data_IF_908130256666
#
_entry.id   IF_908130256666
#
_cell.length_a   1.000
_cell.length_b   1.000
_cell.length_c   1.000
_cell.angle_alpha   90.00
_cell.angle_beta   90.00
_cell.angle_gamma   90.00
#
_symmetry.space_group_name_H-M   'P 1'
#
loop_
_entity.id
_entity.type
_entity.pdbx_description
1 polymer ?
#
# COMPACT_ATOMS: atom_id res chain seq x y z
N UNK A 1 -15.86 -19.23 10.48
CA UNK A 1 -15.50 -20.10 9.40
C UNK A 1 -14.07 -19.05 9.47
N UNK A 2 -13.49 -20.23 8.96
CA UNK A 2 -11.81 -19.50 8.66
C UNK A 2 -11.71 -19.12 7.09
N UNK A 3 -11.10 -17.84 7.09
CA UNK A 3 -10.85 -17.33 5.94
C UNK A 3 -10.21 -17.91 5.06
N UNK A 4 -9.50 -19.33 4.90
CA UNK A 4 -9.18 -19.89 3.97
C UNK A 4 -10.12 -20.95 3.40
N UNK A 5 -11.39 -21.27 4.51
CA UNK A 5 -12.43 -21.86 3.61
C UNK A 5 -13.51 -21.22 3.03
N UNK A 6 -13.34 -20.10 3.06
CA UNK A 6 -14.09 -19.08 2.71
C UNK A 6 -13.27 -18.82 1.66
N UNK A 7 -11.86 -18.66 1.16
CA UNK A 7 -11.06 -18.54 -0.08
C UNK A 7 -11.53 -20.30 -0.99
N UNK A 8 -11.27 -20.91 -0.44
CA UNK A 8 -11.51 -22.38 -1.21
C UNK A 8 -13.21 -22.40 -1.89
N UNK A 9 -13.86 -22.09 -1.10
CA UNK A 9 -14.98 -22.32 -1.62
C UNK A 9 -15.24 -20.97 -2.82
N UNK A 10 -15.11 -19.87 -2.77
CA UNK A 10 -15.01 -18.73 -3.67
C UNK A 10 -14.33 -18.80 -5.08
N UNK A 11 -13.37 -19.73 -5.09
CA UNK A 11 -12.06 -20.37 -6.12
C UNK A 11 -12.50 -21.77 -6.40
N UNK A 12 -13.74 -22.69 -6.24
CA UNK A 12 -13.99 -23.88 -6.18
C UNK A 12 -13.18 -24.72 -5.89
N UNK A 13 -12.15 -24.41 -4.74
CA UNK A 13 -10.73 -25.21 -4.59
C UNK A 13 -11.02 -26.63 -3.67
N UNK A 14 -12.23 -26.59 -3.33
CA UNK A 14 -12.96 -27.40 -1.76
C UNK A 14 -12.21 -28.87 -2.25
N UNK A 15 -11.78 -29.72 -2.29
CA UNK A 15 -11.49 -30.68 -2.06
C UNK A 15 -9.87 -30.65 -3.00
N UNK A 16 -8.91 -29.33 -3.36
CA UNK A 16 -7.73 -29.37 -3.32
C UNK A 16 -7.11 -29.36 -1.75
N UNK A 17 -5.83 -30.23 -1.82
CA UNK A 17 -4.94 -30.12 -0.54
C UNK A 17 -4.02 -28.81 -1.19
N UNK A 18 -5.04 -28.03 -0.15
CA UNK A 18 -3.77 -26.09 0.08
C UNK A 18 -3.00 -26.29 1.08
N UNK A 19 -1.56 -25.71 0.83
CA UNK A 19 -0.85 -25.76 1.52
C UNK A 19 -0.51 -24.35 2.49
N UNK A 20 -0.67 -24.38 3.54
CA UNK A 20 -0.95 -22.90 4.32
C UNK A 20 0.63 -22.86 4.99
N UNK A 21 1.48 -21.49 4.65
CA UNK A 21 2.37 -20.83 5.04
C UNK A 21 2.40 -19.55 5.19
N UNK A 22 3.56 -19.04 5.54
CA UNK A 22 3.79 -17.60 5.35
C UNK A 22 4.75 -17.29 3.92
N UNK A 23 4.45 -16.09 3.43
CA UNK A 23 4.82 -15.76 2.30
C UNK A 23 6.14 -15.94 2.61
N UNK A 24 7.40 -15.38 3.54
CA UNK A 24 8.37 -15.53 4.14
C UNK A 24 9.44 -17.59 3.70
N UNK A 25 8.20 -17.92 3.81
CA UNK A 25 8.42 -19.45 4.42
C UNK A 25 7.99 -19.88 2.92
N UNK A 26 7.79 -19.45 2.07
CA UNK A 26 7.29 -19.85 0.96
C UNK A 26 8.76 -20.47 -0.13
N UNK A 27 7.86 -21.68 -0.49
CA UNK A 27 9.40 -22.35 -1.63
C UNK A 27 9.76 -21.57 -2.70
N UNK A 28 10.60 -21.64 -3.24
CA UNK A 28 11.30 -21.17 -4.90
C UNK A 28 10.00 -21.66 -5.79
N UNK A 29 10.02 -20.54 -6.74
CA UNK A 29 8.22 -20.40 -7.49
C UNK A 29 8.47 -21.81 -8.25
N UNK A 30 9.68 -21.82 -9.15
CA UNK A 30 10.18 -23.06 -9.62
C UNK A 30 10.02 -24.91 -8.95
N UNK A 31 9.96 -24.57 -7.48
CA UNK A 31 9.91 -25.86 -7.37
C UNK A 31 8.17 -26.12 -6.80
N UNK A 32 7.03 -25.01 -7.08
CA UNK A 32 6.25 -25.29 -6.99
C UNK A 32 4.96 -24.53 -8.01
N UNK A 33 5.96 -24.65 -9.11
CA UNK A 33 5.11 -24.84 -10.51
C UNK A 33 3.50 -25.32 -10.41
N UNK A 34 3.23 -24.50 -10.89
CA UNK A 34 1.18 -24.71 -10.64
C UNK A 34 0.56 -24.97 -9.53
N UNK A 35 1.42 -24.97 -8.39
CA UNK A 35 0.64 -25.33 -6.96
C UNK A 35 -0.13 -24.05 -6.70
N UNK A 36 -1.06 -24.38 -5.23
CA UNK A 36 -1.10 -22.99 -5.01
C UNK A 36 -1.38 -23.20 -3.82
N UNK A 37 -1.10 -21.93 -2.85
CA UNK A 37 -0.45 -21.88 -1.21
C UNK A 37 -1.54 -21.36 -1.02
N UNK A 38 -1.78 -21.04 0.63
CA UNK A 38 -2.41 -19.70 1.62
C UNK A 38 -1.36 -19.32 2.17
N UNK A 39 -1.04 -18.10 1.68
CA UNK A 39 -0.05 -17.52 3.01
C UNK A 39 -0.98 -16.31 4.17
N UNK A 40 -0.80 -16.32 4.90
CA UNK A 40 -1.88 -16.30 5.62
C UNK A 40 -1.53 -15.11 6.66
N UNK A 41 -0.49 -14.17 6.26
CA UNK A 41 0.19 -13.44 6.80
C UNK A 41 0.08 -11.87 5.57
N UNK A 42 -0.34 -12.10 4.15
CA UNK A 42 -0.54 -11.44 3.23
C UNK A 42 -1.76 -11.00 3.10
N UNK A 43 -2.18 -9.92 3.74
CA UNK A 43 -4.09 -9.16 3.50
C UNK A 43 -4.48 -10.11 4.35
N UNK A 44 -4.62 -10.64 6.09
CA UNK A 44 -5.04 -11.62 6.72
C UNK A 44 -5.61 -12.58 5.89
N UNK A 45 -4.43 -13.29 4.68
CA UNK A 45 -5.01 -14.29 4.16
C UNK A 45 -5.11 -14.24 2.75
N UNK A 46 -4.31 -14.54 1.31
CA UNK A 46 -4.57 -14.45 0.31
C UNK A 46 -4.35 -15.77 -0.34
N UNK A 47 -4.77 -16.59 -1.27
CA UNK A 47 -4.07 -17.66 -2.34
C UNK A 47 -3.47 -17.45 -2.87
N UNK A 48 -2.20 -17.86 -3.31
CA UNK A 48 -1.22 -17.12 -4.19
C UNK A 48 -0.83 -19.05 -5.36
N UNK A 49 -1.02 -18.93 -6.93
CA UNK A 49 -0.09 -20.01 -7.35
C UNK A 49 0.87 -19.32 -7.89
N UNK A 50 1.93 -20.60 -8.02
CA UNK A 50 3.41 -20.19 -8.62
C UNK A 50 3.00 -20.37 -9.99
N UNK A 51 3.46 -20.15 -10.91
CA UNK A 51 4.08 -20.26 -12.47
C UNK A 51 5.41 -20.75 -12.84
N UNK A 52 5.94 -21.11 -11.96
CA UNK A 52 7.47 -21.33 -11.51
C UNK A 52 7.94 -20.17 -11.51
N UNK A 53 8.24 -19.28 -12.02
CA UNK A 53 9.57 -18.06 -11.73
C UNK A 53 8.67 -17.06 -10.64
N UNK A 54 7.00 -16.92 -10.56
CA UNK A 54 6.76 -15.58 -9.61
C UNK A 54 5.74 -16.27 -8.92
N UNK A 55 5.44 -15.96 -7.52
CA UNK A 55 4.03 -16.38 -7.11
C UNK A 55 2.96 -15.22 -7.32
N UNK A 56 1.80 -15.38 -7.64
CA UNK A 56 0.83 -14.77 -8.18
C UNK A 56 -0.46 -14.73 -7.35
N UNK A 57 -0.97 -13.76 -6.69
CA UNK A 57 -2.16 -14.13 -5.89
C UNK A 57 -3.29 -14.49 -6.70
N UNK A 58 -4.08 -15.27 -6.49
CA UNK A 58 -5.74 -15.37 -7.21
C UNK A 58 -6.51 -14.41 -6.84
N UNK A 59 -6.95 -13.58 -7.59
CA UNK A 59 -7.44 -12.75 -7.69
C UNK A 59 -6.73 -11.23 -6.83
N UNK A 60 -7.75 -10.58 -6.29
CA UNK A 60 -7.21 -9.53 -5.62
C UNK A 60 -6.41 -9.64 -4.19
N UNK A 61 -5.50 -8.54 -4.07
CA UNK A 61 -4.26 -8.92 -2.97
C UNK A 61 -4.08 -7.55 -2.26
N UNK A 62 -4.85 -7.84 -1.22
CA UNK A 62 -4.71 -6.37 -0.31
C UNK A 62 -3.62 -6.60 0.51
N UNK A 63 -2.81 -5.50 0.65
CA UNK A 63 -1.87 -5.19 1.81
C UNK A 63 -2.59 -5.17 3.24
N UNK A 64 -3.11 -3.71 3.12
CA UNK A 64 -4.07 -3.21 4.18
C UNK A 64 -5.37 -3.04 3.33
N UNK A 65 -6.77 -2.88 4.74
CA UNK A 65 -7.09 -1.69 4.30
C UNK A 65 -8.34 -1.43 5.38
N UNK A 66 -8.63 -0.19 5.65
CA UNK A 66 -9.69 0.41 6.66
C UNK A 66 -10.53 0.87 6.26
N UNK A 67 -11.81 0.63 6.58
CA UNK A 67 -12.88 1.91 5.72
C UNK A 67 -13.30 2.64 7.47
N UNK A 68 -12.62 2.44 8.48
CA UNK A 68 -12.88 3.21 10.12
C UNK A 68 -11.67 4.25 10.04
N UNK A 69 -11.42 5.38 10.57
CA UNK A 69 -10.26 6.28 11.42
C UNK A 69 -9.25 5.76 11.80
N UNK A 70 -8.30 5.99 11.44
CA UNK A 70 -7.21 4.80 11.72
C UNK A 70 -6.71 5.71 12.96
N UNK A 71 -6.59 7.07 12.53
CA UNK A 71 -5.86 8.10 13.55
C UNK A 71 -6.11 9.66 13.58
N UNK A 72 -5.95 10.62 14.22
CA UNK A 72 -6.37 12.28 14.10
C UNK A 72 -4.72 12.50 14.19
N UNK A 73 -4.50 13.02 13.65
CA UNK A 73 -3.49 14.27 14.28
C UNK A 73 -4.12 15.51 14.56
N UNK A 74 -3.03 15.85 15.45
CA UNK A 74 -3.54 17.38 16.03
C UNK A 74 -2.73 18.12 16.84
N UNK A 75 -2.33 19.54 16.45
CA UNK A 75 -1.92 20.45 17.27
C UNK A 75 -0.18 20.00 16.94
N UNK A 76 0.30 19.48 15.87
CA UNK A 76 1.52 19.39 15.62
C UNK A 76 1.91 19.28 14.02
N UNK A 77 2.82 20.27 13.95
CA UNK A 77 3.67 20.70 12.61
C UNK A 77 4.78 19.34 12.30
N UNK A 78 5.34 18.24 13.43
CA UNK A 78 5.80 17.09 12.77
C UNK A 78 4.65 16.00 12.30
N UNK A 79 5.47 16.27 10.75
CA UNK A 79 5.06 14.46 10.22
C UNK A 79 5.25 13.27 10.76
N UNK A 80 3.69 12.82 10.75
CA UNK A 80 3.30 11.92 11.77
C UNK A 80 2.68 10.73 11.24
N UNK A 81 3.57 9.16 11.34
CA UNK A 81 2.77 8.36 10.87
C UNK A 81 1.19 7.96 11.22
N UNK A 82 0.32 8.09 10.61
CA UNK A 82 -0.81 7.15 10.21
C UNK A 82 -1.13 5.64 10.17
N UNK A 83 -0.40 4.97 9.14
CA UNK A 83 -0.20 3.68 8.83
C UNK A 83 1.05 3.61 8.45
N UNK A 84 1.16 2.15 8.76
CA UNK A 84 2.69 1.50 8.20
C UNK A 84 2.01 -0.21 7.89
N UNK A 85 2.39 0.05 6.42
CA UNK A 85 2.04 -1.27 5.55
C UNK A 85 3.22 -2.18 5.48
N UNK A 86 3.13 -3.40 5.77
CA UNK A 86 4.36 -4.27 5.46
C UNK A 86 4.75 -4.69 4.14
N UNK A 87 5.62 -4.55 3.16
CA UNK A 87 5.43 -5.10 2.47
C UNK A 87 6.50 -6.64 2.18
N UNK A 88 6.50 -7.38 2.14
CA UNK A 88 7.06 -8.41 2.19
C UNK A 88 8.19 -8.66 1.06
N UNK A 89 9.67 -9.23 1.09
CA UNK A 89 10.51 -9.49 0.62
C UNK A 89 10.17 -10.16 -1.19
N UNK A 90 10.39 -9.78 -2.31
CA UNK A 90 9.63 -10.45 -3.24
C UNK A 90 8.19 -10.37 -3.67
N UNK A 91 7.38 -9.87 -2.42
CA UNK A 91 5.97 -9.73 -3.56
C UNK A 91 5.93 -8.42 -4.68
N UNK A 92 6.55 -7.82 -4.26
CA UNK A 92 6.28 -6.61 -5.72
C UNK A 92 7.17 -7.12 -6.70
N UNK A 93 6.98 -7.75 -7.34
CA UNK A 93 8.04 -8.00 -8.70
C UNK A 93 8.31 -7.30 -8.90
N UNK A 94 9.07 -7.82 -10.14
CA UNK A 94 10.14 -6.65 -10.86
C UNK A 94 8.74 -5.55 -12.11
N UNK A 95 7.82 -6.16 -12.06
CA UNK A 95 6.72 -5.17 -12.39
C UNK A 95 5.39 -4.70 -11.69
N UNK A 96 5.45 -5.18 -10.62
CA UNK A 96 4.35 -5.28 -9.73
C UNK A 96 4.27 -3.85 -9.69
N UNK A 97 3.44 -3.42 -9.07
CA UNK A 97 2.24 -2.28 -8.12
C UNK A 97 1.93 -2.35 -7.21
N UNK A 98 2.03 -1.32 -6.25
CA UNK A 98 1.04 -1.22 -4.92
C UNK A 98 0.05 0.31 -5.50
N UNK A 99 -0.75 -0.07 -5.56
CA UNK A 99 -2.25 1.20 -5.99
C UNK A 99 -2.77 1.28 -4.10
N UNK A 100 -2.78 2.62 -3.96
CA UNK A 100 -2.50 3.18 -2.89
C UNK A 100 -3.68 4.12 -2.77
N UNK A 101 -5.11 3.76 -2.40
CA UNK A 101 -6.31 4.75 -2.41
C UNK A 101 -6.75 5.23 -0.38
N UNK A 102 -6.63 6.22 -0.29
CA UNK A 102 -7.04 6.64 1.02
C UNK A 102 -7.94 8.05 0.88
N UNK A 103 -8.50 8.05 2.00
CA UNK A 103 -9.71 9.54 2.37
C UNK A 103 -9.27 10.20 3.93
N UNK A 104 -8.23 11.56 3.74
CA UNK A 104 -8.33 12.34 5.04
C UNK A 104 -9.43 13.63 5.36
N UNK A 105 -9.89 14.17 6.47
CA UNK A 105 -10.53 15.05 6.58
C UNK A 105 -9.53 15.88 7.45
N UNK A 106 -9.77 17.29 7.76
CA UNK A 106 -9.52 18.07 8.84
C UNK A 106 -10.32 18.97 8.79
N UNK A 107 -10.04 19.72 9.44
CA UNK A 107 -11.14 21.72 9.67
C UNK A 107 -10.43 22.45 8.57
N UNK A 108 -11.73 22.78 8.48
CA UNK A 108 -11.50 24.13 7.45
C UNK A 108 -10.62 25.06 7.61
N UNK A 109 -9.25 24.96 7.57
CA UNK A 109 -8.81 26.61 7.95
C UNK A 109 -7.88 26.98 7.15
N UNK A 110 -7.10 27.90 6.57
CA UNK A 110 -5.55 28.14 5.93
C UNK A 110 -4.69 27.16 5.78
N UNK A 111 -4.23 26.98 7.19
CA UNK A 111 -3.27 25.99 7.08
C UNK A 111 -3.24 24.85 6.41
N UNK A 112 -2.18 24.56 5.55
CA UNK A 112 -2.15 23.55 5.03
C UNK A 112 -1.93 22.01 5.73
N UNK A 113 -2.72 20.84 5.48
CA UNK A 113 -2.75 19.70 5.88
C UNK A 113 -2.33 18.79 5.06
N UNK A 114 -1.48 18.35 5.25
CA UNK A 114 -0.07 17.62 4.30
C UNK A 114 -0.44 15.77 4.75
N UNK A 115 -0.93 15.12 3.64
CA UNK A 115 -1.14 14.34 3.44
C UNK A 115 -0.21 13.50 2.86
N UNK A 116 0.82 12.20 2.97
CA UNK A 116 1.83 11.75 2.11
C UNK A 116 1.84 10.76 2.44
N UNK A 117 2.18 9.43 1.22
CA UNK A 117 2.09 8.54 0.83
C UNK A 117 3.94 8.14 0.81
N UNK A 118 4.70 7.06 1.30
CA UNK A 118 5.92 6.64 0.95
C UNK A 118 6.02 5.59 0.86
N UNK A 119 7.52 5.35 0.08
CA UNK A 119 8.04 4.02 0.10
C UNK A 119 9.45 3.53 0.46
N UNK A 120 9.78 2.62 1.49
CA UNK A 120 10.96 2.67 2.20
C UNK A 120 10.63 3.21 3.48
N UNK A 121 9.70 2.79 4.06
CA UNK A 121 9.46 3.96 5.67
C UNK A 121 9.26 5.51 5.64
N UNK A 122 9.00 6.02 6.98
CA UNK A 122 8.98 7.28 7.44
C UNK A 122 9.97 8.10 6.54
N UNK A 123 11.09 7.77 6.22
CA UNK A 123 12.21 8.51 5.82
C UNK A 123 12.03 8.35 4.26
N UNK A 124 11.47 7.16 3.69
CA UNK A 124 11.81 6.59 2.18
C UNK A 124 11.10 7.97 1.14
N UNK A 125 11.15 7.04 0.24
CA UNK A 125 10.72 8.26 -1.09
C UNK A 125 9.11 8.12 -0.87
N UNK A 126 9.07 9.68 -1.17
CA UNK A 126 7.39 10.47 -1.22
C UNK A 126 6.82 10.30 -2.63
N UNK A 127 5.81 9.35 -2.84
CA UNK A 127 5.19 9.50 -4.79
C UNK A 127 4.37 9.97 -4.30
N UNK A 128 3.50 10.72 -2.94
CA UNK A 128 2.42 11.51 -3.25
C UNK A 128 2.39 12.28 -1.93
N UNK A 129 2.28 13.83 -2.19
CA UNK A 129 2.17 14.59 -0.82
C UNK A 129 0.88 15.73 -1.78
N UNK A 130 -0.26 15.27 -1.01
CA UNK A 130 -1.40 16.41 -0.66
C UNK A 130 -1.58 16.91 -0.05
N UNK A 131 -1.37 18.24 -0.08
CA UNK A 131 -1.70 20.17 0.68
C UNK A 131 -2.83 19.90 0.53
N UNK A 132 -3.80 20.38 1.62
CA UNK A 132 -5.23 20.62 1.60
C UNK A 132 -5.54 21.66 2.71
N UNK A 133 -6.28 23.34 2.64
CA UNK A 133 -6.15 23.88 3.22
C UNK A 133 -7.95 23.89 3.72
N UNK A 134 -8.65 24.90 2.99
CA UNK A 134 -9.91 25.59 3.04
C UNK A 134 -11.07 23.94 2.94
N UNK A 135 -10.57 22.75 2.56
CA UNK A 135 -10.96 21.29 1.97
C UNK A 135 -11.02 20.81 3.64
N UNK A 136 -12.46 20.27 3.32
CA UNK A 136 -12.98 19.34 5.09
C UNK A 136 -12.31 17.77 4.46
N UNK A 137 -12.68 17.64 3.22
CA UNK A 137 -11.98 16.07 3.03
C UNK A 137 -11.29 15.71 1.85
N UNK A 138 -10.25 15.12 1.49
CA UNK A 138 -9.99 14.74 0.25
C UNK A 138 -9.88 13.52 -0.20
N UNK A 139 -9.96 12.81 -0.84
CA UNK A 139 -9.31 11.47 -1.40
C UNK A 139 -8.13 11.67 -2.42
N UNK A 140 -7.26 10.70 -2.02
CA UNK A 140 -5.86 10.83 -2.63
C UNK A 140 -5.66 9.20 -3.25
N UNK A 141 -5.16 9.15 -4.34
CA UNK A 141 -4.64 7.70 -4.97
C UNK A 141 -3.17 8.25 -5.16
N UNK A 142 -2.20 6.80 -4.93
CA UNK A 142 -1.25 6.97 -5.85
C UNK A 142 -0.62 5.28 -6.39
N UNK A 143 -0.05 5.32 -7.28
CA UNK A 143 0.26 4.12 -7.95
C UNK A 143 1.82 3.88 -8.54
N UNK A 144 2.73 3.13 -6.94
CA UNK A 144 3.93 2.82 -7.36
C UNK A 144 4.20 1.74 -8.05
N UNK A 145 5.04 1.83 -8.98
CA UNK A 145 5.43 0.68 -9.78
C UNK A 145 6.81 0.43 -10.29
N UNK A 146 7.52 -0.79 -9.86
CA UNK A 146 8.73 -1.54 -9.97
C UNK A 146 8.93 -1.19 -11.69
N UNK A 147 10.51 -0.68 -12.11
CA UNK A 147 10.59 -0.69 -13.24
C UNK A 147 11.36 -1.59 -13.82
N UNK A 148 10.96 -2.49 -13.90
CA UNK A 148 11.84 -4.07 -14.58
C UNK A 148 12.79 -4.81 -14.02
N UNK A 149 12.97 -3.70 -12.43
CA UNK A 149 13.79 -4.25 -11.44
C UNK A 149 13.46 -4.06 -9.92
N UNK A 150 13.72 -4.87 -9.09
CA UNK A 150 12.98 -4.44 -7.40
C UNK A 150 13.44 -3.23 -6.67
N UNK A 151 14.18 -2.74 -7.18
CA UNK A 151 15.44 -1.43 -6.94
C UNK A 151 15.23 -0.23 -7.58
N UNK A 152 14.25 -0.07 -8.69
CA UNK A 152 14.15 1.16 -9.56
C UNK A 152 12.18 0.87 -9.43
N UNK A 153 11.52 2.33 -8.90
CA UNK A 153 10.66 2.63 -8.96
C UNK A 153 10.14 3.98 -9.87
N UNK A 154 8.65 3.36 -9.94
CA UNK A 154 8.20 5.03 -10.73
C UNK A 154 7.04 5.19 -10.05
N UNK A 155 6.43 6.61 -10.17
CA UNK A 155 5.40 6.95 -9.81
C UNK A 155 4.88 8.16 -10.19
N UNK A 156 4.35 8.65 -10.58
CA UNK A 156 3.24 10.12 -10.69
C UNK A 156 3.95 10.86 -9.67
N UNK A 157 3.80 12.67 -10.47
CA UNK A 157 4.46 13.55 -9.36
C UNK A 157 3.67 13.78 -8.42
N UNK A 158 4.73 13.84 -6.96
CA UNK A 158 4.00 13.64 -5.63
C UNK A 158 3.02 14.61 -5.58
N UNK A 159 3.53 16.12 -6.03
CA UNK A 159 1.93 16.96 -5.95
C UNK A 159 1.20 16.86 -6.53
N UNK A 160 0.89 15.87 -7.16
CA UNK A 160 -0.65 15.40 -7.80
C UNK A 160 -0.98 14.26 -7.05
N UNK A 161 -2.37 14.62 -6.49
CA UNK A 161 -3.67 13.52 -6.10
C UNK A 161 -4.56 12.49 -7.22
N UNK A 162 -4.05 11.79 -7.59
CA UNK A 162 -4.92 10.79 -8.17
C UNK A 162 -4.58 11.38 -9.76
N UNK A 163 -5.53 10.83 -10.36
CA UNK A 163 -5.55 10.91 -11.92
C UNK A 163 -5.77 12.71 -12.24
N UNK A 164 -4.87 12.48 -12.85
CA UNK A 164 -4.79 13.89 -13.69
C UNK A 164 -3.27 14.13 -14.76
N UNK A 165 -2.98 15.73 -14.35
CA UNK A 165 -1.53 15.84 -15.11
C UNK A 165 -1.03 16.60 -14.00
N UNK A 166 0.59 16.71 -14.33
CA UNK A 166 0.93 17.60 -13.34
C UNK A 166 2.02 18.33 -14.26
N UNK A 167 2.37 19.55 -13.59
CA UNK A 167 4.09 20.23 -13.96
C UNK A 167 4.80 19.65 -13.50
N UNK A 168 5.22 18.91 -12.28
CA UNK A 168 6.32 18.07 -11.94
C UNK A 168 6.37 16.77 -12.58
N UNK A 169 8.17 16.60 -12.34
CA UNK A 169 8.17 15.66 -13.12
C UNK A 169 7.26 13.86 -12.11
N UNK A 170 7.49 12.97 -12.76
CA UNK A 170 7.25 11.42 -12.15
C UNK A 170 8.30 11.27 -11.09
N UNK A 171 7.60 10.87 -9.64
CA UNK A 171 8.89 10.41 -8.61
C UNK A 171 9.48 9.62 -9.30
N UNK A 172 10.96 8.80 -9.29
CA UNK A 172 12.08 7.79 -9.26
C UNK A 172 12.02 7.47 -7.69
N UNK A 173 12.19 6.06 -7.41
CA UNK A 173 12.78 5.66 -6.10
C UNK A 173 13.66 4.07 -6.11
N UNK A 174 14.66 4.22 -5.42
CA UNK A 174 15.48 2.82 -5.51
C UNK A 174 15.18 2.42 -4.38
N UNK A 175 14.24 1.99 -3.48
CA UNK A 175 13.74 0.96 -2.65
C UNK A 175 13.80 -0.47 -2.75
N UNK A 176 14.92 -1.30 -2.49
CA UNK A 176 14.72 -2.52 -2.75
C UNK A 176 13.63 -3.62 -2.08
N UNK A 177 12.35 -4.06 -3.07
CA UNK A 177 11.56 -4.29 -2.95
C UNK A 177 11.64 -6.27 -3.11
N UNK A 178 12.93 -6.50 -3.02
CA UNK A 178 13.64 -7.93 -3.08
C UNK A 178 13.72 -7.94 -1.17
N UNK A 179 13.64 -7.12 -0.77
CA UNK A 179 13.64 -7.40 0.49
C UNK A 179 12.49 -7.03 1.45
N UNK A 180 12.29 -7.00 2.99
CA UNK A 180 11.07 -6.65 3.62
C UNK A 180 11.40 -5.26 3.48
N UNK A 181 10.50 -4.19 3.13
CA UNK A 181 10.18 -3.15 3.28
C UNK A 181 8.70 -2.44 3.96
N UNK A 182 8.61 -1.00 3.95
CA UNK A 182 7.26 -0.39 4.09
C UNK A 182 6.95 0.94 3.42
N UNK A 183 5.27 0.57 2.72
CA UNK A 183 4.99 1.50 2.41
C UNK A 183 4.14 2.43 3.94
N UNK A 184 4.42 3.55 4.08
CA UNK A 184 3.94 4.79 5.11
C UNK A 184 2.38 5.52 4.76
N UNK A 185 1.38 5.56 5.39
CA UNK A 185 0.96 6.86 5.35
C UNK A 185 0.87 8.22 6.14
N UNK A 186 1.07 8.93 6.02
CA UNK A 186 1.79 10.15 7.20
C UNK A 186 0.62 11.16 6.82
N UNK A 187 0.40 12.10 7.73
CA UNK A 187 0.30 13.70 7.72
C UNK A 187 1.19 14.45 8.56
N UNK A 188 0.78 15.65 7.94
CA UNK A 188 1.92 16.93 8.44
C UNK A 188 0.59 17.84 8.82
N UNK A 189 0.44 18.91 10.50
CA UNK A 189 0.23 20.49 9.93
C UNK A 189 1.33 21.19 9.33
N UNK A 190 0.73 22.25 8.84
CA UNK A 190 1.49 23.48 8.83
C UNK A 190 1.34 24.26 10.17
N UNK A 191 0.69 24.12 11.20
CA UNK A 191 0.60 24.42 12.42
C UNK A 191 -0.12 24.15 13.16
N UNK A 192 0.69 24.27 14.64
CA UNK A 192 0.35 23.72 16.02
C UNK A 192 -0.75 23.97 16.68
N UNK A 193 -1.61 24.94 15.98
CA UNK A 193 -2.68 25.73 16.67
C UNK A 193 -3.64 25.41 17.23
N UNK A 194 -4.16 25.67 18.12
CA UNK A 194 -5.19 25.10 18.85
C UNK A 194 -6.44 24.90 17.34
N UNK A 195 -7.24 23.72 17.64
CA UNK A 195 -8.06 23.61 16.44
C UNK A 195 -7.60 22.86 14.92
N UNK A 196 -6.28 23.02 15.12
CA UNK A 196 -5.77 22.46 13.42
C UNK A 196 -6.13 20.81 13.45
N UNK A 197 -6.35 20.22 12.70
CA UNK A 197 -6.93 18.88 12.51
C UNK A 197 -6.53 17.98 11.29
N UNK A 198 -5.82 16.86 11.34
CA UNK A 198 -6.36 15.47 10.28
C UNK A 198 -6.56 14.54 10.35
N UNK A 199 -7.78 13.86 10.20
CA UNK A 199 -7.86 12.06 10.60
C UNK A 199 -7.54 12.03 9.09
N UNK A 200 -6.94 10.33 9.27
CA UNK A 200 -6.96 9.64 8.22
C UNK A 200 -8.63 8.89 8.39
N UNK A 201 -9.32 8.80 7.22
CA UNK A 201 -10.71 7.91 7.43
C UNK A 201 -10.87 6.79 7.18
N UNK A 202 -10.23 6.27 5.71
CA UNK A 202 -10.30 5.36 5.00
C UNK A 202 -8.87 5.16 4.22
N UNK A 203 -8.27 3.28 3.76
CA UNK A 203 -7.21 3.04 3.41
C UNK A 203 -7.32 2.24 2.97
N UNK A 204 -6.58 1.82 1.65
CA UNK A 204 -6.64 0.36 0.51
C UNK A 204 -5.19 0.25 0.28
N UNK A 205 -4.57 -0.74 0.67
CA UNK A 205 -3.15 -1.21 -0.48
C UNK A 205 -3.40 -2.16 -1.28
N UNK A 206 -3.08 -2.23 -2.40
CA UNK A 206 -3.54 -3.02 -2.92
C UNK A 206 -2.14 -3.37 -3.93
N UNK A 207 -1.73 -4.58 -3.80
CA UNK A 207 -0.63 -5.28 -4.69
C UNK A 207 -1.49 -5.95 -6.38
N UNK A 208 -0.54 -5.36 -7.23
CA UNK A 208 -0.82 -5.54 -8.49
C UNK A 208 0.43 -6.22 -9.32
N UNK A 209 0.14 -7.75 -9.99
CA UNK A 209 0.93 -8.32 -10.36
C UNK A 209 0.57 -8.49 -11.83
N UNK A 210 1.19 -8.07 -13.23
CA UNK A 210 0.94 -8.37 -14.13
C UNK A 210 1.13 -10.04 -14.59
#
# INVERSE_FOLDING_TARGET
MSRLLTLLNAYGLNDMAITSTTFANRPAASAATDKIYYFSDIGGGTLFISNGSVWKPLGRCFLASSAVASATLSGTTTETTFVTVNVPGGLMTANGSLQITCTNSGNNSANSKTLRIRLGGASGTVFLQAGSTTLISQQATAIITNRNAQNSQFGMSAGSAGYGQSSGAGVTGAIDTSADTTLVITGQLQSAGAGEEMTLLRHMVELIIP
#
